data_IF_483364730597
#
_entry.id   IF_483364730597
#
_cell.length_a   1.000
_cell.length_b   1.000
_cell.length_c   1.000
_cell.angle_alpha   90.00
_cell.angle_beta   90.00
_cell.angle_gamma   90.00
#
_symmetry.space_group_name_H-M   'P 1'
#
loop_
_entity.id
_entity.type
_entity.pdbx_description
1 polymer ?
#
# COMPACT_ATOMS: atom_id res chain seq x y z
N UNK A 1 -7.64 0.22 -20.95
CA UNK A 1 -7.07 0.99 -19.49
C UNK A 1 -7.40 0.26 -18.16
N UNK A 2 -6.26 0.21 -17.30
CA UNK A 2 -6.58 -0.25 -16.24
C UNK A 2 -5.55 0.02 -15.40
N UNK A 3 -6.61 0.78 -14.10
CA UNK A 3 -5.58 1.75 -12.93
C UNK A 3 -5.72 0.87 -11.80
N UNK A 4 -4.82 0.72 -11.64
CA UNK A 4 -4.43 -0.68 -10.13
C UNK A 4 -3.92 -0.51 -8.96
N UNK A 5 -4.23 1.13 -8.30
CA UNK A 5 -3.97 1.50 -7.24
C UNK A 5 -5.04 1.91 -6.57
N UNK A 6 -5.57 0.42 -5.60
CA UNK A 6 -6.39 0.90 -4.75
C UNK A 6 -5.89 0.97 -3.17
N UNK A 7 -4.48 0.50 -3.21
CA UNK A 7 -4.17 0.65 -2.23
C UNK A 7 -3.97 2.08 -1.54
N UNK A 8 -3.93 3.06 -2.17
CA UNK A 8 -3.89 4.42 -1.36
C UNK A 8 -5.47 4.62 -1.36
N UNK A 9 -5.61 5.16 -0.66
CA UNK A 9 -7.73 5.16 -0.10
C UNK A 9 -7.94 6.78 -0.68
N UNK A 10 -7.21 7.73 -0.30
CA UNK A 10 -7.15 9.07 -0.40
C UNK A 10 -7.14 9.11 -2.22
N UNK A 11 -6.16 8.54 -2.97
CA UNK A 11 -6.21 8.52 -4.32
C UNK A 11 -7.40 8.04 -4.95
N UNK A 12 -7.94 7.09 -4.22
CA UNK A 12 -9.19 6.14 -5.16
C UNK A 12 -10.34 7.08 -4.96
N UNK A 13 -10.83 7.48 -3.69
CA UNK A 13 -11.40 8.25 -3.21
C UNK A 13 -12.21 9.27 -3.97
N UNK A 14 -10.82 10.28 -4.32
CA UNK A 14 -10.57 11.42 -5.22
C UNK A 14 -11.25 10.88 -7.08
N UNK A 15 -10.57 9.95 -7.19
CA UNK A 15 -10.29 9.09 -8.41
C UNK A 15 -11.79 9.16 -9.18
N UNK A 16 -12.04 8.43 -8.26
CA UNK A 16 -13.91 7.69 -8.20
C UNK A 16 -15.04 9.22 -7.99
N UNK A 17 -14.67 9.97 -7.28
CA UNK A 17 -15.34 11.23 -7.18
C UNK A 17 -15.38 12.16 -8.75
N UNK A 18 -14.08 12.48 -8.84
CA UNK A 18 -13.68 13.47 -10.25
C UNK A 18 -13.77 12.88 -11.39
N UNK A 19 -13.49 11.63 -11.20
CA UNK A 19 -13.53 10.99 -13.04
C UNK A 19 -14.43 9.77 -12.51
N UNK A 20 -15.60 9.71 -12.59
CA UNK A 20 -16.16 8.68 -12.16
C UNK A 20 -17.01 7.49 -13.18
N UNK A 21 -16.24 7.98 -14.61
CA UNK A 21 -16.35 7.45 -16.05
C UNK A 21 -15.20 6.35 -16.22
N UNK A 22 -14.04 6.52 -14.74
CA UNK A 22 -13.22 5.47 -14.40
C UNK A 22 -13.31 4.76 -13.23
N UNK A 23 -14.52 4.65 -13.07
CA UNK A 23 -14.70 4.11 -11.43
C UNK A 23 -14.19 2.58 -11.60
N UNK A 24 -14.97 1.99 -12.83
CA UNK A 24 -14.43 0.57 -13.25
C UNK A 24 -13.30 -0.07 -13.31
N UNK A 25 -12.12 0.91 -14.10
CA UNK A 25 -10.79 0.77 -14.31
C UNK A 25 -10.20 0.73 -13.05
N UNK A 26 -10.79 1.36 -11.70
CA UNK A 26 -9.90 0.92 -10.36
C UNK A 26 -10.04 -0.38 -10.36
N UNK A 27 -8.87 -0.76 -9.67
CA UNK A 27 -9.11 -1.86 -8.88
C UNK A 27 -9.60 -2.00 -7.59
N UNK A 28 -10.91 -2.96 -7.73
CA UNK A 28 -11.26 -3.43 -6.61
C UNK A 28 -10.50 -4.43 -5.55
N UNK A 29 -9.51 -5.05 -6.02
CA UNK A 29 -8.86 -5.35 -4.44
C UNK A 29 -8.31 -5.06 -3.16
N UNK A 30 -9.09 -5.33 -1.99
CA UNK A 30 -8.18 -5.18 -0.93
C UNK A 30 -6.84 -4.41 -0.89
N UNK A 31 -7.12 -3.43 -0.10
CA UNK A 31 -5.61 -2.52 0.00
C UNK A 31 -5.02 -3.73 1.27
N UNK A 32 -3.35 -3.72 1.20
CA UNK A 32 -2.74 -4.37 2.17
C UNK A 32 -3.43 -4.39 3.64
N UNK A 33 -3.35 -3.26 3.93
CA UNK A 33 -3.75 -2.69 5.63
C UNK A 33 -5.02 -3.67 5.90
N UNK A 34 -6.31 -3.62 5.03
CA UNK A 34 -7.43 -4.93 4.99
C UNK A 34 -7.62 -5.91 4.82
N UNK A 35 -6.61 -6.45 3.62
CA UNK A 35 -6.44 -7.59 3.76
C UNK A 35 -5.51 -8.54 4.36
N UNK A 36 -4.32 -7.95 5.31
CA UNK A 36 -3.88 -8.44 6.15
C UNK A 36 -4.90 -8.36 7.29
N UNK A 37 -5.33 -7.48 7.96
CA UNK A 37 -6.00 -7.66 8.64
C UNK A 37 -7.34 -8.77 9.08
N UNK A 38 -7.95 -8.97 7.61
CA UNK A 38 -9.20 -10.00 7.58
C UNK A 38 -8.46 -11.13 7.71
N UNK A 39 -6.88 -11.66 7.02
CA UNK A 39 -5.91 -12.72 7.21
C UNK A 39 -5.83 -13.10 8.29
N UNK A 40 -4.94 -11.98 9.68
CA UNK A 40 -5.28 -12.16 10.82
C UNK A 40 -6.07 -13.05 11.83
N UNK A 41 -7.46 -11.71 11.30
CA UNK A 41 -8.54 -12.15 12.13
C UNK A 41 -9.64 -13.67 11.62
N UNK A 42 -8.86 -14.15 10.38
CA UNK A 42 -9.34 -15.62 9.90
C UNK A 42 -8.52 -16.53 11.06
N UNK A 43 -7.19 -16.25 11.09
CA UNK A 43 -6.51 -17.29 12.16
C UNK A 43 -7.01 -16.80 13.60
N UNK A 44 -7.16 -15.64 13.77
CA UNK A 44 -7.20 -15.43 15.53
C UNK A 44 -8.70 -14.99 15.72
N UNK A 45 -9.71 -15.10 15.94
CA UNK A 45 -10.84 -14.15 15.73
C UNK A 45 -11.15 -13.55 16.80
N UNK A 46 -10.54 -13.47 18.22
CA UNK A 46 -10.37 -12.56 19.28
C UNK A 46 -9.22 -11.59 19.31
N UNK A 47 -8.42 -11.79 18.45
CA UNK A 47 -7.56 -10.88 18.61
C UNK A 47 -7.97 -9.15 18.13
N UNK A 48 -7.29 -8.35 18.58
CA UNK A 48 -7.21 -6.76 17.89
C UNK A 48 -6.25 -6.53 17.28
N UNK A 49 -6.73 -6.06 16.06
CA UNK A 49 -5.60 -5.81 14.96
C UNK A 49 -5.14 -4.11 15.06
N UNK A 50 -4.00 -3.71 15.07
CA UNK A 50 -4.00 -2.21 15.06
C UNK A 50 -3.00 -2.22 13.92
N UNK A 51 -3.08 -0.84 12.81
CA UNK A 51 -2.30 -0.73 11.62
C UNK A 51 -1.92 0.32 12.39
N UNK A 52 -0.06 0.24 12.14
CA UNK A 52 0.36 1.53 12.34
C UNK A 52 1.13 1.50 10.72
N UNK A 53 0.87 2.86 10.55
CA UNK A 53 2.27 3.80 9.18
C UNK A 53 1.99 5.49 9.16
N UNK A 54 2.22 5.43 8.13
CA UNK A 54 2.19 7.19 8.22
C UNK A 54 1.14 7.72 7.50
N UNK A 55 -0.60 6.66 7.23
CA UNK A 55 -1.37 6.99 6.34
C UNK A 55 -2.78 7.83 7.64
N UNK A 56 -3.10 8.87 7.36
CA UNK A 56 -4.44 9.61 8.06
C UNK A 56 -5.27 9.14 7.58
N UNK A 57 -5.38 9.05 5.94
CA UNK A 57 -6.57 8.46 5.12
C UNK A 57 -7.04 6.89 5.48
N UNK A 58 -6.06 5.75 5.79
CA UNK A 58 -6.26 4.79 6.51
C UNK A 58 -7.12 4.73 7.61
N UNK A 59 -7.51 5.85 8.63
CA UNK A 59 -8.65 5.94 9.58
C UNK A 59 -9.45 5.59 9.17
N UNK A 60 -9.95 6.78 7.75
CA UNK A 60 -11.01 6.55 7.08
C UNK A 60 -11.44 5.63 6.48
N UNK A 61 -10.71 5.03 6.34
CA UNK A 61 -10.36 3.58 5.34
C UNK A 61 -11.73 2.49 6.22
N UNK A 62 -10.45 2.24 7.57
CA UNK A 62 -10.93 1.55 8.80
C UNK A 62 -12.34 1.47 9.25
N UNK A 63 -12.72 2.77 9.00
CA UNK A 63 -14.14 3.25 9.53
C UNK A 63 -15.14 3.25 8.78
N UNK A 64 -14.91 2.68 7.36
CA UNK A 64 -15.98 2.30 6.69
C UNK A 64 -16.87 1.07 7.47
N UNK A 65 -17.96 1.05 6.86
CA UNK A 65 -19.00 -0.61 6.77
C UNK A 65 -18.75 -1.49 6.40
N UNK A 66 -17.77 -1.38 5.22
CA UNK A 66 -17.50 -3.18 4.54
C UNK A 66 -16.09 -3.55 5.09
N UNK A 67 -15.38 -2.95 5.57
CA UNK A 67 -13.82 -3.16 6.51
C UNK A 67 -13.61 -2.62 8.06
N UNK A 68 -14.79 -1.84 8.75
CA UNK A 68 -14.59 -1.94 10.17
C UNK A 68 -14.20 -2.93 11.19
N UNK A 69 -15.06 -4.09 10.29
CA UNK A 69 -14.30 -5.80 11.38
C UNK A 69 -13.04 -6.08 11.50
N UNK A 70 -12.09 -5.59 10.23
CA UNK A 70 -10.97 -6.37 9.88
C UNK A 70 -10.21 -5.66 10.79
N UNK A 71 -10.26 -4.33 11.21
CA UNK A 71 -9.05 -3.13 12.11
C UNK A 71 -9.52 -3.11 12.70
N UNK A 72 -9.16 -3.14 13.72
CA UNK A 72 -9.73 -1.89 15.41
C UNK A 72 -9.46 -0.47 15.48
N UNK A 73 -7.52 -0.35 14.95
CA UNK A 73 -6.98 0.80 15.45
C UNK A 73 -6.20 1.30 14.52
N UNK A 74 -6.28 2.57 13.92
CA UNK A 74 -4.93 2.77 12.93
C UNK A 74 -4.34 3.66 13.60
N UNK A 75 -2.79 3.84 13.70
CA UNK A 75 -2.08 4.18 14.33
C UNK A 75 -1.49 4.90 13.46
N UNK A 76 -0.92 6.87 13.28
CA UNK A 76 0.35 6.95 13.01
C UNK A 76 1.84 7.07 13.58
N UNK A 77 2.89 7.02 12.73
CA UNK A 77 3.90 7.31 13.58
C UNK A 77 4.29 7.75 14.96
N UNK A 78 3.62 9.51 13.96
CA UNK A 78 3.99 10.40 15.09
C UNK A 78 2.80 9.74 16.88
N UNK A 79 1.84 9.32 16.68
CA UNK A 79 1.14 9.13 17.73
C UNK A 79 1.59 7.73 18.17
N UNK A 80 2.24 6.77 17.56
CA UNK A 80 3.01 5.80 18.23
C UNK A 80 4.13 6.05 18.94
N UNK A 81 5.06 7.46 18.46
CA UNK A 81 6.31 7.59 19.52
C UNK A 81 5.45 8.60 20.20
N UNK A 82 4.67 9.52 20.48
CA UNK A 82 4.01 10.25 21.53
C UNK A 82 3.31 9.06 22.58
N UNK A 83 2.97 7.77 22.05
CA UNK A 83 2.77 6.70 23.32
C UNK A 83 4.39 6.15 23.46
N UNK A 84 5.21 6.20 22.93
CA UNK A 84 6.16 5.62 23.58
C UNK A 84 7.05 6.96 24.56
N UNK A 85 7.11 8.15 24.17
CA UNK A 85 7.32 9.15 25.00
C UNK A 85 6.47 9.08 26.40
N UNK A 86 5.08 9.08 26.35
CA UNK A 86 4.48 8.75 27.61
C UNK A 86 4.91 7.71 28.76
N UNK A 87 5.11 6.32 27.69
CA UNK A 87 5.50 5.66 28.45
C UNK A 87 7.01 5.38 28.86
N UNK A 88 7.38 6.57 28.37
CA UNK A 88 8.96 6.76 28.72
C UNK A 88 10.33 5.19 28.18
N UNK A 89 10.00 4.90 26.48
CA UNK A 89 10.77 3.89 26.29
C UNK A 89 12.23 4.07 25.88
N UNK A 90 13.04 3.66 26.16
CA UNK A 90 14.37 4.18 26.04
C UNK A 90 14.94 2.90 25.02
N UNK A 91 14.92 3.07 23.69
CA UNK A 91 14.84 2.29 22.36
C UNK A 91 16.57 2.23 22.60
N UNK A 92 17.73 2.81 23.51
CA UNK A 92 19.08 2.18 23.55
C UNK A 92 19.38 0.96 24.50
N UNK A 93 17.73 0.44 25.18
CA UNK A 93 17.69 -0.33 26.00
C UNK A 93 17.22 -1.71 25.68
N UNK A 94 16.46 -1.67 24.33
CA UNK A 94 15.49 -2.71 23.59
C UNK A 94 16.80 -3.45 23.32
N UNK A 95 16.15 -5.00 23.15
CA UNK A 95 17.10 -6.02 22.37
C UNK A 95 16.49 -5.76 20.63
N UNK A 96 17.69 -6.14 20.17
CA UNK A 96 17.60 -6.13 18.69
C UNK A 96 16.74 -7.36 18.44
N UNK A 97 16.42 -7.24 17.62
CA UNK A 97 15.15 -8.55 17.32
C UNK A 97 15.11 -8.70 15.75
N UNK A 98 15.91 -9.67 14.98
CA UNK A 98 15.20 -10.07 13.75
C UNK A 98 13.68 -9.82 13.11
N UNK A 99 13.00 -8.80 12.72
CA UNK A 99 11.56 -9.10 12.34
C UNK A 99 11.71 -9.32 11.31
N UNK A 100 12.42 -9.97 10.07
CA UNK A 100 12.89 -9.77 8.89
C UNK A 100 11.71 -11.51 8.77
N UNK A 101 10.45 -10.95 8.42
CA UNK A 101 8.99 -11.67 8.08
C UNK A 101 8.86 -12.41 6.90
N UNK A 102 8.46 -12.95 6.03
CA UNK A 102 8.86 -13.68 5.10
C UNK A 102 8.12 -12.48 3.69
N UNK A 103 8.02 -10.91 3.95
CA UNK A 103 7.67 -10.50 3.12
C UNK A 103 8.62 -9.85 2.20
N UNK A 104 8.02 -9.94 0.72
CA UNK A 104 8.70 -9.68 -0.36
C UNK A 104 9.20 -8.30 -0.19
N UNK A 105 10.22 -8.54 -1.29
CA UNK A 105 10.96 -6.80 -1.83
C UNK A 105 9.73 -5.92 -2.73
N UNK A 106 9.09 -6.83 -3.53
CA UNK A 106 7.49 -6.17 -4.09
C UNK A 106 6.40 -5.59 -3.06
N UNK A 107 6.53 -6.36 -1.94
CA UNK A 107 5.96 -5.88 -1.04
C UNK A 107 5.78 -4.90 0.04
N UNK A 108 7.16 -5.06 0.16
CA UNK A 108 7.97 -3.22 0.76
C UNK A 108 7.94 -2.42 0.12
N UNK A 109 8.38 -2.48 -1.51
CA UNK A 109 8.33 -1.24 -1.64
C UNK A 109 7.16 -0.45 -2.27
N UNK A 110 5.98 -1.14 -1.47
CA UNK A 110 4.08 -0.78 -1.76
C UNK A 110 4.10 0.86 -1.18
N UNK A 111 5.60 1.11 -0.35
CA UNK A 111 5.71 2.47 0.37
C UNK A 111 6.25 3.05 -0.65
N UNK A 112 6.73 3.09 -1.69
CA UNK A 112 7.32 4.10 -2.46
C UNK A 112 6.66 4.36 -3.81
N UNK A 113 6.91 5.72 -4.26
CA UNK A 113 5.63 5.94 -5.52
C UNK A 113 6.31 5.05 -6.82
N UNK A 114 5.42 4.39 -7.14
CA UNK A 114 6.01 3.37 -8.68
C UNK A 114 5.94 1.91 -7.75
N UNK A 115 5.86 1.42 -6.63
CA UNK A 115 6.29 0.19 -6.08
C UNK A 115 4.75 -0.84 -6.69
N UNK A 116 4.15 -0.15 -5.93
CA UNK A 116 2.51 -0.97 -6.15
C UNK A 116 2.45 -1.45 -8.38
N UNK A 117 2.73 -0.62 -8.72
CA UNK A 117 3.15 -0.63 -10.30
C UNK A 117 3.85 -2.25 -11.17
N UNK A 118 5.19 -1.59 -10.10
CA UNK A 118 6.28 -2.49 -10.33
C UNK A 118 6.33 -3.86 -9.76
N UNK A 119 5.42 -4.15 -9.06
CA UNK A 119 4.87 -5.18 -8.52
C UNK A 119 4.38 -6.29 -9.15
N UNK A 120 3.03 -5.59 -9.67
CA UNK A 120 1.92 -6.10 -10.38
C UNK A 120 2.81 -6.36 -11.41
N UNK A 121 3.59 -5.69 -12.47
CA UNK A 121 4.57 -5.86 -13.52
C UNK A 121 5.28 -7.05 -13.47
N UNK A 122 5.99 -7.36 -12.37
CA UNK A 122 6.68 -8.69 -12.02
C UNK A 122 5.69 -10.21 -11.76
N UNK A 123 4.54 -9.75 -11.65
CA UNK A 123 3.47 -10.77 -11.75
C UNK A 123 3.09 -10.75 -12.95
N UNK A 124 3.09 -9.94 -13.78
CA UNK A 124 2.23 -10.29 -15.10
C UNK A 124 3.44 -10.74 -16.10
N UNK A 125 4.77 -10.38 -16.17
CA UNK A 125 5.81 -11.11 -16.23
C UNK A 125 6.02 -12.94 -15.95
N UNK A 126 5.81 -13.28 -14.62
CA UNK A 126 5.55 -14.61 -14.41
C UNK A 126 4.67 -14.79 -15.07
N UNK A 127 3.77 -14.94 -15.10
CA UNK A 127 2.00 -15.27 -15.27
C UNK A 127 2.34 -15.18 -17.09
N UNK A 128 2.57 -14.26 -17.57
CA UNK A 128 2.57 -13.75 -18.66
C UNK A 128 3.62 -13.21 -19.54
N UNK A 129 4.70 -14.27 -19.96
CA UNK A 129 6.27 -14.00 -19.88
C UNK A 129 6.24 -12.89 -21.30
N UNK A 130 5.71 -12.83 -22.66
CA UNK A 130 5.80 -12.32 -23.35
C UNK A 130 4.98 -10.91 -23.83
N UNK A 131 4.12 -10.93 -22.42
CA UNK A 131 3.12 -9.94 -22.52
C UNK A 131 3.95 -8.19 -21.77
N UNK A 132 4.06 -7.49 -22.89
CA UNK A 132 4.16 -5.85 -22.99
C UNK A 132 3.39 -5.49 -21.59
N UNK A 133 4.09 -4.54 -20.92
CA UNK A 133 2.77 -3.57 -20.12
C UNK A 133 3.44 -2.00 -19.91
N UNK A 134 2.47 -1.47 -20.45
CA UNK A 134 3.22 0.24 -20.84
C UNK A 134 2.48 0.59 -19.36
N UNK A 135 3.72 1.29 -18.26
CA UNK A 135 3.42 1.62 -17.26
C UNK A 135 3.70 3.41 -16.90
N UNK A 136 2.71 3.52 -15.82
CA UNK A 136 3.07 5.13 -15.19
C UNK A 136 2.41 5.33 -14.26
N UNK A 137 2.88 6.43 -13.46
CA UNK A 137 2.89 6.55 -11.94
C UNK A 137 2.60 8.09 -11.76
N UNK A 138 1.64 8.48 -10.68
CA UNK A 138 1.56 9.86 -10.49
C UNK A 138 1.81 9.95 -8.63
N UNK A 139 2.19 10.81 -7.90
CA UNK A 139 2.44 11.30 -6.56
C UNK A 139 2.17 12.57 -5.79
N UNK A 140 1.30 12.69 -5.11
CA UNK A 140 0.66 13.83 -4.89
C UNK A 140 -0.85 13.94 -5.78
N UNK A 141 -2.04 14.60 -5.27
CA UNK A 141 -3.56 14.48 -5.67
C UNK A 141 -3.82 15.10 -7.05
N UNK A 142 -2.72 16.13 -7.34
CA UNK A 142 -2.71 17.03 -8.01
C UNK A 142 -2.07 16.33 -10.00
N UNK A 143 -1.08 15.98 -8.80
CA UNK A 143 -0.13 15.37 -10.40
C UNK A 143 -1.33 14.09 -10.60
N UNK A 144 -1.89 13.17 -9.47
CA UNK A 144 -2.56 12.42 -10.40
C UNK A 144 -3.98 12.70 -10.57
N UNK A 145 -4.44 13.76 -10.39
CA UNK A 145 -5.44 14.69 -11.56
C UNK A 145 -5.04 14.83 -12.93
N UNK A 146 -3.58 15.46 -12.88
CA UNK A 146 -2.72 15.60 -14.69
C UNK A 146 -3.39 14.51 -15.30
N UNK A 147 -2.46 13.04 -14.61
CA UNK A 147 -2.59 11.79 -15.01
C UNK A 147 -4.07 11.52 -15.39
N UNK A 148 -4.78 11.28 -14.63
CA UNK A 148 -6.51 10.98 -14.79
C UNK A 148 -6.97 11.78 -16.80
N UNK A 149 -6.44 13.58 -16.31
CA UNK A 149 -6.75 14.35 -17.45
C UNK A 149 -6.22 13.77 -18.72
N UNK A 150 -4.85 13.30 -18.39
CA UNK A 150 -4.29 12.86 -19.76
C UNK A 150 -4.99 11.04 -20.09
N UNK A 151 -5.39 11.00 -19.65
CA UNK A 151 -6.07 9.53 -19.64
C UNK A 151 -7.34 9.99 -20.37
N UNK A 152 -7.89 10.92 -19.69
CA UNK A 152 -9.32 11.36 -20.29
C UNK A 152 -9.21 11.58 -22.04
N UNK A 153 -7.93 11.82 -22.34
CA UNK A 153 -7.33 12.43 -23.64
C UNK A 153 -7.05 11.41 -24.53
N UNK A 154 -7.11 10.42 -23.70
CA UNK A 154 -7.09 8.70 -24.51
C UNK A 154 -5.31 8.45 -24.65
N UNK A 155 -4.43 9.19 -23.74
CA UNK A 155 -3.04 9.31 -24.20
C UNK A 155 -2.99 7.93 -23.57
N UNK A 156 -3.64 7.40 -22.25
CA UNK A 156 -3.18 6.09 -21.74
C UNK A 156 -3.63 4.38 -21.93
N UNK A 157 -4.23 4.62 -23.12
CA UNK A 157 -4.77 3.31 -23.96
C UNK A 157 -3.88 2.29 -23.83
N UNK A 158 -4.17 1.29 -22.86
CA UNK A 158 -3.19 0.22 -22.64
C UNK A 158 -2.23 0.05 -21.59
N UNK A 159 -2.33 1.22 -20.45
CA UNK A 159 -1.52 1.47 -19.98
C UNK A 159 -1.98 1.06 -18.37
N UNK A 160 -1.22 0.50 -17.65
CA UNK A 160 -1.38 0.40 -16.07
C UNK A 160 -0.51 1.33 -15.45
N UNK A 161 -1.56 2.18 -14.74
CA UNK A 161 -1.53 3.22 -14.11
C UNK A 161 -1.60 3.71 -12.58
N UNK A 162 -0.58 4.12 -11.77
CA UNK A 162 -0.27 4.19 -10.33
C UNK A 162 -0.77 5.66 -9.66
N UNK A 163 -1.72 5.70 -8.86
CA UNK A 163 -1.28 7.04 -8.04
C UNK A 163 -1.48 6.70 -6.48
N UNK A 164 -0.30 7.69 -6.19
CA UNK A 164 -0.28 7.94 -4.57
C UNK A 164 -0.85 9.23 -4.22
N UNK A 165 -1.60 9.52 -3.36
CA UNK A 165 -1.77 10.87 -2.69
C UNK A 165 -0.94 11.57 -2.14
N UNK A 166 0.16 10.81 -1.39
CA UNK A 166 1.38 11.63 -0.84
C UNK A 166 2.51 11.38 -2.22
N UNK A 167 3.23 12.87 -1.76
CA UNK A 167 4.76 13.04 -2.45
C UNK A 167 5.34 11.53 -1.98
N UNK A 168 6.15 11.21 -2.91
CA UNK A 168 7.02 9.53 -2.43
C UNK A 168 6.28 9.02 -2.35
N UNK A 169 4.85 8.65 -2.66
CA UNK A 169 4.19 7.55 -1.93
C UNK A 169 3.86 7.52 -0.66
N UNK A 170 3.41 6.60 0.44
CA UNK A 170 3.44 6.53 1.90
C UNK A 170 4.63 6.69 2.44
N UNK A 171 5.89 6.86 2.43
CA UNK A 171 6.99 7.38 3.03
C UNK A 171 6.92 8.39 3.18
N UNK A 172 6.29 9.63 2.29
CA UNK A 172 5.80 11.04 2.43
C UNK A 172 4.44 11.03 3.22
N UNK A 173 3.66 10.00 3.84
CA UNK A 173 2.62 10.47 4.28
C UNK A 173 2.06 11.38 5.29
N UNK A 174 1.04 11.59 5.98
CA UNK A 174 1.17 12.65 6.73
C UNK A 174 1.14 12.43 7.90
N UNK A 175 1.22 11.30 8.53
CA UNK A 175 1.79 10.78 10.24
C UNK A 175 3.32 10.34 10.01
N UNK A 176 4.04 10.66 8.92
CA UNK A 176 5.67 10.08 9.32
C UNK A 176 6.26 11.23 9.89
N UNK A 177 7.87 10.38 10.21
CA UNK A 177 8.00 11.41 10.96
C UNK A 177 9.58 11.27 10.65
N UNK A 178 9.87 10.96 9.53
CA UNK A 178 11.09 10.78 8.78
C UNK A 178 11.20 11.61 7.21
N UNK A 179 12.51 12.64 7.14
CA UNK A 179 11.91 13.08 5.48
C UNK A 179 12.09 11.71 4.63
N UNK A 180 11.57 12.36 4.02
CA UNK A 180 11.03 11.16 2.36
C UNK A 180 12.11 10.78 1.86
N UNK A 181 13.42 11.63 1.60
CA UNK A 181 14.16 10.80 0.94
C UNK A 181 15.08 9.40 2.00
N UNK A 182 15.37 9.52 3.23
CA UNK A 182 16.08 9.26 4.29
C UNK A 182 14.89 7.80 4.12
N UNK A 183 13.49 8.06 4.62
CA UNK A 183 12.59 7.06 4.69
C UNK A 183 12.60 6.32 3.26
N UNK A 184 12.81 6.73 1.87
CA UNK A 184 12.75 5.89 0.85
C UNK A 184 14.11 4.88 0.83
N UNK A 185 15.29 5.76 1.25
CA UNK A 185 16.52 4.80 0.99
C UNK A 185 16.65 3.82 2.32
N UNK A 186 16.03 3.78 3.37
CA UNK A 186 15.75 2.84 4.30
C UNK A 186 14.88 1.47 3.88
N UNK A 187 13.82 2.15 3.32
CA UNK A 187 12.98 1.00 2.54
C UNK A 187 13.72 0.09 1.75
N UNK A 188 14.52 0.90 0.22
CA UNK A 188 15.45 0.50 -0.60
C UNK A 188 16.52 -0.65 0.16
N UNK A 189 16.95 -0.46 1.43
CA UNK A 189 17.55 -0.86 1.78
C UNK A 189 17.55 -2.52 2.24
N UNK A 190 15.98 -2.27 2.76
CA UNK A 190 15.06 -3.72 3.94
C UNK A 190 14.46 -4.51 2.23
N UNK A 191 14.09 -3.63 1.60
CA UNK A 191 14.12 -4.32 -0.31
C UNK A 191 14.94 -5.27 -0.41
N UNK A 192 16.08 -4.73 -0.44
CA UNK A 192 17.68 -5.74 -1.21
C UNK A 192 18.08 -7.09 0.30
N UNK A 193 17.18 -6.48 1.24
CA UNK A 193 17.49 -7.85 2.59
C UNK A 193 16.83 -8.62 2.36
N UNK A 194 15.79 -8.58 1.85
CA UNK A 194 14.17 -9.74 1.31
C UNK A 194 14.87 -11.11 1.02
N UNK A 195 14.26 -11.84 1.63
CA UNK A 195 14.38 -13.20 1.53
C UNK A 195 13.74 -13.90 0.13
N UNK A 196 12.43 -12.87 -0.13
CA UNK A 196 11.44 -13.01 -1.34
C UNK A 196 11.68 -11.99 -1.89
N UNK A 197 12.05 -12.26 -3.72
CA UNK A 197 12.10 -10.90 -4.44
C UNK A 197 10.40 -10.85 -4.79
N UNK A 198 9.76 -11.39 -4.97
CA UNK A 198 8.47 -11.01 -5.76
C UNK A 198 7.21 -11.60 -4.86
N UNK A 199 6.20 -10.20 -5.40
CA UNK A 199 4.95 -10.92 -4.06
C UNK A 199 4.06 -12.12 -4.88
N UNK A 200 4.47 -13.07 -5.71
CA UNK A 200 4.00 -14.06 -6.76
C UNK A 200 4.81 -15.80 -5.36
N UNK A 201 5.57 -15.18 -4.48
CA UNK A 201 6.68 -16.24 -3.55
C UNK A 201 6.02 -16.00 -2.52
N UNK A 202 4.88 -15.34 -1.99
CA UNK A 202 4.22 -15.50 -0.88
C UNK A 202 3.84 -16.51 -0.74
N UNK A 203 3.67 -17.18 0.64
CA UNK A 203 3.44 -18.08 1.48
C UNK A 203 1.82 -18.24 1.38
N UNK A 204 1.25 -16.90 1.13
CA UNK A 204 -0.38 -16.62 1.92
C UNK A 204 -1.07 -16.27 0.03
N UNK A 205 -0.33 -16.75 -0.69
CA UNK A 205 -1.06 -16.84 -2.35
C UNK A 205 -2.12 -18.23 -2.20
N UNK A 206 -2.02 -19.17 -1.78
CA UNK A 206 -2.81 -20.10 -1.80
C UNK A 206 -4.43 -19.79 -0.57
N UNK A 207 -4.35 -18.73 0.13
CA UNK A 207 -5.41 -18.10 1.07
C UNK A 207 -6.75 -17.35 0.16
N UNK A 208 -5.79 -16.75 -1.01
CA UNK A 208 -6.55 -15.41 -1.15
C UNK A 208 -7.92 -15.77 -1.97
N UNK A 209 -8.23 -16.87 -2.47
CA UNK A 209 -9.22 -17.16 -3.17
C UNK A 209 -10.39 -17.29 -1.78
N UNK A 210 -10.14 -17.63 -0.96
CA UNK A 210 -11.47 -17.71 0.56
C UNK A 210 -11.49 -16.37 1.12
N UNK A 211 -10.76 -15.49 0.87
CA UNK A 211 -11.27 -13.96 0.74
C UNK A 211 -11.63 -12.92 0.78
N UNK A 212 -12.11 -13.51 -1.11
CA UNK A 212 -12.95 -12.69 -1.66
C UNK A 212 -14.70 -13.12 -1.34
N UNK A 213 -15.06 -13.86 -0.20
CA UNK A 213 -16.47 -13.96 -0.11
C UNK A 213 -16.49 -12.76 0.93
#
# INVERSE_FOLDING_TARGET
>A
MLFRSSCCPAWSVMAKREFPQYAECISMALTPMVLTGRLIKKEHPECKVAFIGPCAAKKLEASRHSVRSDIDFVLTFEEVIGMFEAKKVDFSKLPEMDITNGASADGRGFSISGGVASAVVNCIKELYPNREVNVDHAEGLDECRKMLMRAKAGMYNGYLLEGMACPGGCVGGAGTVQLIPKAAQEVEKIKKDSLKRHAYESTYRSVLPDLEE
#
